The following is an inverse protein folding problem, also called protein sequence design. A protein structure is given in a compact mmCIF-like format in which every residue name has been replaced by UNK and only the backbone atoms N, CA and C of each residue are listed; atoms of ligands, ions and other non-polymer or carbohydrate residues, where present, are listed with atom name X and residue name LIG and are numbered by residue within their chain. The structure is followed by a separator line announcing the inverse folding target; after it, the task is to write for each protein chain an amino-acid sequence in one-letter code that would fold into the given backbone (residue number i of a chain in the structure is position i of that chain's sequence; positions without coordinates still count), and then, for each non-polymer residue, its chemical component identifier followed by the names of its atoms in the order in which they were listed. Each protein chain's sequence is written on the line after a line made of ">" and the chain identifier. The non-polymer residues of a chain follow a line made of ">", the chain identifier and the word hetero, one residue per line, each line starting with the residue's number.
data_IF_875667964846
#
_entry.id   IF_875667964846
#
_cell.length_a   1.000
_cell.length_b   1.000
_cell.length_c   1.000
_cell.angle_alpha   90.00
_cell.angle_beta   90.00
_cell.angle_gamma   90.00
#
_symmetry.space_group_name_H-M   'P 1'
#
loop_
_entity.id
_entity.type
_entity.pdbx_description
1 polymer ?
#
# COMPACT_ATOMS: atom_id res chain seq x y z
N UNK A 1 -18.89 19.90 -4.11
CA UNK A 1 -19.11 18.83 -4.29
C UNK A 1 -19.40 17.86 -3.09
N UNK A 2 -20.18 17.55 -2.66
CA UNK A 2 -20.34 16.05 -0.71
C UNK A 2 -20.15 15.25 -1.12
N UNK A 3 -18.40 15.02 -0.51
CA UNK A 3 -17.86 13.69 -0.36
C UNK A 3 -17.98 12.89 1.18
N UNK A 4 -18.59 11.97 1.35
CA UNK A 4 -18.21 11.26 2.16
C UNK A 4 -17.07 9.87 2.61
N UNK A 5 -15.97 9.84 3.33
CA UNK A 5 -14.94 9.29 2.76
C UNK A 5 -15.11 8.43 4.21
N UNK A 6 -15.27 6.99 4.01
CA UNK A 6 -15.31 5.79 5.09
C UNK A 6 -13.83 5.52 5.25
N UNK A 7 -12.91 5.47 6.29
CA UNK A 7 -11.49 4.94 6.26
C UNK A 7 -11.47 4.42 7.37
N UNK A 8 -10.18 3.94 7.52
CA UNK A 8 -9.63 2.77 8.67
C UNK A 8 -8.56 3.34 9.28
N UNK A 9 -8.62 5.16 9.71
CA UNK A 9 -7.30 5.91 10.18
C UNK A 9 -7.08 5.51 11.42
N UNK A 10 -5.74 5.06 11.88
CA UNK A 10 -5.76 5.33 13.15
C UNK A 10 -5.34 6.88 13.60
N UNK A 11 -5.76 7.29 14.97
CA UNK A 11 -5.85 8.90 15.44
C UNK A 11 -4.55 9.12 15.94
N UNK A 12 -3.70 10.04 15.06
CA UNK A 12 -2.46 10.57 15.71
C UNK A 12 -2.50 10.90 17.45
N UNK A 13 -3.96 11.72 17.39
CA UNK A 13 -4.36 12.29 18.84
C UNK A 13 -4.38 11.03 20.07
N UNK A 14 -4.76 10.34 19.69
CA UNK A 14 -4.86 9.57 20.71
C UNK A 14 -3.35 8.69 21.11
N UNK A 15 -3.06 9.13 22.46
CA UNK A 15 -1.62 8.12 22.48
C UNK A 15 -1.90 6.85 23.08
N UNK A 16 -1.96 6.23 22.02
CA UNK A 16 -2.28 4.44 22.17
C UNK A 16 -0.64 3.93 22.88
N UNK A 17 -0.76 3.21 23.62
CA UNK A 17 0.36 2.50 24.38
C UNK A 17 0.95 1.75 23.38
N UNK A 18 2.27 1.23 22.82
CA UNK A 18 3.33 0.41 22.41
C UNK A 18 2.46 -0.62 22.17
N UNK A 19 2.13 -1.35 23.76
CA UNK A 19 1.18 -2.14 23.52
C UNK A 19 -0.13 -2.28 22.38
N UNK A 20 -0.46 -1.20 22.93
CA UNK A 20 -1.90 -0.63 21.91
C UNK A 20 -1.60 -0.78 20.42
N UNK A 21 -0.95 -0.33 19.48
CA UNK A 21 -0.15 -0.30 18.39
C UNK A 21 0.32 -1.52 17.93
N UNK A 22 0.85 -2.45 18.69
CA UNK A 22 1.16 -3.53 18.03
C UNK A 22 -0.08 -4.66 17.77
N UNK A 23 -1.16 -4.13 18.51
CA UNK A 23 -2.87 -5.24 18.25
C UNK A 23 -3.68 -4.35 17.40
N UNK A 24 -3.19 -2.96 16.67
CA UNK A 24 -3.76 -2.35 15.54
C UNK A 24 -3.65 -3.02 14.08
N UNK A 25 -4.56 -3.49 13.52
CA UNK A 25 -4.61 -3.92 12.00
C UNK A 25 -4.31 -2.63 11.35
N UNK A 26 -3.72 -2.74 10.12
CA UNK A 26 -3.73 -1.74 9.05
C UNK A 26 -2.62 -0.74 9.32
N UNK A 27 -1.58 -0.97 10.32
CA UNK A 27 -0.84 0.68 10.52
C UNK A 27 -0.01 0.75 9.13
N UNK A 28 0.41 -0.08 8.55
CA UNK A 28 0.87 0.29 6.54
C UNK A 28 0.15 1.18 6.00
N UNK A 29 -1.28 1.00 5.82
CA UNK A 29 -2.51 1.08 5.32
C UNK A 29 -2.99 2.68 5.60
N UNK A 30 -2.44 3.52 7.06
CA UNK A 30 -2.85 4.45 7.81
C UNK A 30 -1.61 5.75 6.59
N UNK A 31 -0.70 5.16 6.24
CA UNK A 31 0.13 6.38 5.63
C UNK A 31 -0.70 6.74 4.15
N UNK A 32 -1.16 5.85 3.68
CA UNK A 32 -1.27 5.75 2.58
C UNK A 32 -2.56 6.13 2.05
N UNK A 33 -3.32 5.87 3.08
CA UNK A 33 -5.30 6.67 3.72
C UNK A 33 -5.15 7.90 3.74
N UNK A 34 -4.40 8.46 4.82
CA UNK A 34 -4.13 10.07 5.20
C UNK A 34 -3.39 10.22 3.61
N UNK A 35 -2.23 9.92 3.02
CA UNK A 35 -1.97 10.48 1.75
C UNK A 35 -2.77 11.13 0.79
N UNK A 36 -3.65 9.85 0.61
CA UNK A 36 -4.80 9.74 -0.22
C UNK A 36 -6.22 10.98 -0.09
N UNK A 37 -6.41 11.14 1.31
CA UNK A 37 -7.36 12.12 1.96
C UNK A 37 -7.24 13.31 1.88
N UNK A 38 -5.33 13.70 1.78
CA UNK A 38 -4.86 14.97 1.80
C UNK A 38 -4.30 15.01 0.67
N UNK A 39 -4.76 14.21 -0.67
CA UNK A 39 -4.49 14.58 -2.05
C UNK A 39 -5.53 14.88 -2.66
N UNK A 40 -6.68 14.17 -2.10
CA UNK A 40 -8.48 14.23 -2.63
C UNK A 40 -8.36 15.98 -1.89
N UNK A 41 -8.05 16.73 -0.93
CA UNK A 41 -8.81 17.78 -0.80
C UNK A 41 -8.29 18.80 -1.25
N UNK A 42 -6.55 18.40 -1.84
CA UNK A 42 -6.13 19.48 -2.46
C UNK A 42 -6.66 19.82 -4.16
N UNK A 43 -8.00 19.01 -4.33
CA UNK A 43 -8.56 19.14 -5.32
C UNK A 43 -9.63 19.29 -5.63
N UNK A 44 -10.40 19.92 -4.32
CA UNK A 44 -12.03 19.93 -4.48
C UNK A 44 -11.45 21.28 -3.25
N UNK A 45 -12.65 22.37 -3.43
CA UNK A 45 -12.67 23.12 -3.04
C UNK A 45 -13.35 23.43 -1.65
N UNK A 46 -13.11 22.23 -0.40
CA UNK A 46 -13.46 22.43 0.52
C UNK A 46 -12.88 20.54 0.99
N UNK A 47 -12.77 20.47 2.39
CA UNK A 47 -12.22 19.54 2.85
C UNK A 47 -13.43 18.24 2.76
N UNK A 48 -12.77 16.30 2.54
CA UNK A 48 -13.95 15.98 2.31
C UNK A 48 -14.61 15.50 3.75
N UNK A 49 -15.45 15.06 4.39
CA UNK A 49 -15.85 14.33 5.45
C UNK A 49 -15.81 13.11 6.10
N UNK A 50 -14.84 12.78 6.86
CA UNK A 50 -14.41 11.53 6.95
C UNK A 50 -15.58 10.91 8.11
N UNK A 51 -15.49 9.51 7.79
CA UNK A 51 -16.43 8.69 8.78
C UNK A 51 -15.52 7.52 9.18
N UNK A 52 -14.60 7.54 10.08
CA UNK A 52 -13.18 6.61 10.30
C UNK A 52 -13.88 5.55 11.33
N UNK A 53 -13.23 4.22 11.31
CA UNK A 53 -13.51 3.15 11.79
C UNK A 53 -12.47 2.66 12.57
N UNK A 54 -12.18 2.72 14.25
CA UNK A 54 -10.78 2.54 14.43
C UNK A 54 -10.77 0.60 14.29
N UNK A 55 -10.25 -0.39 13.82
CA UNK A 55 -10.35 -0.73 13.61
C UNK A 55 -9.55 -1.66 14.59
N UNK A 56 -9.62 -2.42 15.32
CA UNK A 56 -9.02 -3.06 16.43
C UNK A 56 -9.11 -5.08 16.68
N UNK A 57 -8.26 -5.52 17.50
CA UNK A 57 -8.43 -6.83 17.30
C UNK A 57 -9.95 -6.85 18.73
N UNK A 58 -10.45 -7.83 18.74
CA UNK A 58 -11.25 -8.08 19.46
C UNK A 58 -11.57 -7.96 21.05
N UNK A 59 -12.48 -7.83 21.89
CA UNK A 59 -11.92 -7.55 23.66
C UNK A 59 -11.95 -9.34 23.50
N UNK A 60 -11.39 -9.86 24.40
CA UNK A 60 -9.99 -9.01 25.28
C UNK A 60 -8.81 -8.97 24.63
N UNK A 61 -8.57 -9.27 23.49
CA UNK A 61 -7.26 -9.38 23.01
C UNK A 61 -6.95 -7.65 22.95
N UNK A 62 -8.30 -6.41 22.72
CA UNK A 62 -7.88 -5.14 22.51
C UNK A 62 -8.84 -4.87 23.84
N UNK A 63 -8.32 -3.98 25.05
CA UNK A 63 -8.87 -3.85 26.28
C UNK A 63 -10.33 -3.02 25.97
N UNK A 64 -9.89 -2.51 25.29
CA UNK A 64 -11.36 -1.14 25.13
C UNK A 64 -12.23 -2.37 24.46
N UNK A 65 -14.06 -2.01 25.66
CA UNK A 65 -14.85 -3.08 25.25
C UNK A 65 -16.06 -2.00 24.52
N UNK A 66 -15.87 -0.52 24.55
CA UNK A 66 -16.95 0.49 24.17
C UNK A 66 -16.33 1.13 23.28
N UNK A 67 -16.25 1.30 22.22
CA UNK A 67 -15.69 2.73 21.19
C UNK A 67 -17.06 3.66 21.20
N UNK A 68 -16.55 5.07 21.37
CA UNK A 68 -17.96 5.87 21.83
C UNK A 68 -17.65 6.43 20.03
N UNK A 69 -19.04 7.21 19.79
CA UNK A 69 -18.61 7.98 18.42
C UNK A 69 -18.39 9.54 19.23
N UNK A 70 -17.28 10.02 18.13
CA UNK A 70 -16.91 11.14 18.47
C UNK A 70 -16.76 11.74 17.62
N UNK A 71 -16.27 13.01 17.22
CA UNK A 71 -16.33 14.03 16.54
C UNK A 71 -14.92 14.81 16.98
N UNK A 72 -14.22 15.33 15.36
CA UNK A 72 -13.34 15.39 15.14
C UNK A 72 -12.54 16.49 14.07
N UNK A 73 -11.35 16.66 13.51
CA UNK A 73 -11.19 17.58 12.29
C UNK A 73 -9.93 17.38 12.06
N UNK A 74 -9.77 16.13 10.47
CA UNK A 74 -8.28 16.12 10.04
C UNK A 74 -7.78 17.42 9.26
N UNK A 75 -8.36 18.65 9.28
CA UNK A 75 -8.29 20.02 8.54
C UNK A 75 -8.93 20.82 9.05
N UNK A 76 -8.75 21.83 8.80
CA UNK A 76 -9.49 23.28 8.89
C UNK A 76 -10.54 23.38 8.67
N UNK A 77 -12.00 23.24 8.81
CA UNK A 77 -13.40 23.02 8.46
C UNK A 77 -13.82 21.71 8.24
N UNK A 78 -12.71 21.16 8.57
CA UNK A 78 -13.36 19.33 8.59
C UNK A 78 -14.82 18.98 9.67
N UNK A 79 -15.67 18.53 9.62
CA UNK A 79 -16.53 17.83 10.85
C UNK A 79 -15.92 16.02 10.49
N UNK A 80 -15.42 15.41 10.84
CA UNK A 80 -15.64 14.30 10.96
C UNK A 80 -15.95 13.70 11.95
N UNK A 81 -15.95 12.05 11.91
CA UNK A 81 -16.61 11.18 13.05
C UNK A 81 -15.47 10.24 13.16
N UNK A 82 -15.59 9.75 14.45
CA UNK A 82 -15.29 8.30 14.74
C UNK A 82 -16.09 7.55 15.05
N UNK A 83 -16.23 6.16 14.55
CA UNK A 83 -17.85 5.39 14.21
C UNK A 83 -17.62 4.81 15.54
N UNK A 84 -18.56 4.80 16.37
CA UNK A 84 -18.08 3.96 17.63
C UNK A 84 -19.27 2.49 17.59
N UNK A 85 -18.56 1.91 18.28
CA UNK A 85 -18.94 -0.01 18.67
C UNK A 85 -19.03 -0.70 19.63
N UNK A 86 -19.44 -1.50 19.48
CA UNK A 86 -19.33 -2.38 20.84
C UNK A 86 -17.86 -3.74 20.35
N UNK A 87 -16.72 -3.80 20.86
CA UNK A 87 -16.03 -4.47 20.70
C UNK A 87 -15.86 -5.89 20.79
N UNK A 88 -17.23 -6.73 20.97
CA UNK A 88 -17.21 -8.12 21.08
C UNK A 88 -17.25 -9.04 19.68
N UNK A 89 -16.72 -9.79 19.50
CA UNK A 89 -16.76 -10.74 18.57
C UNK A 89 -18.18 -10.79 18.27
N UNK A 90 -18.02 -10.43 16.75
CA UNK A 90 -20.09 -10.53 15.95
C UNK A 90 -20.50 -9.44 16.18
N UNK A 91 -21.17 -9.14 17.32
CA UNK A 91 -21.61 -7.88 17.97
C UNK A 91 -20.75 -6.25 17.07
N UNK A 92 -19.77 -6.50 17.10
CA UNK A 92 -18.60 -5.52 16.55
C UNK A 92 -18.89 -5.19 15.04
N UNK A 93 -19.08 -6.05 14.04
CA UNK A 93 -19.32 -5.93 12.74
C UNK A 93 -20.89 -4.98 12.83
N UNK A 94 -21.71 -5.66 13.46
CA UNK A 94 -23.41 -5.31 13.32
C UNK A 94 -23.33 -4.07 14.16
N UNK A 95 -22.37 -3.60 14.78
CA UNK A 95 -22.70 -1.96 15.46
C UNK A 95 -21.71 -1.09 15.02
N UNK A 96 -21.00 -1.84 14.28
CA UNK A 96 -19.87 -0.47 13.24
C UNK A 96 -20.77 -0.34 11.77
N UNK A 97 -21.97 -1.37 11.65
CA UNK A 97 -22.51 -1.02 10.10
C UNK A 97 -23.72 -0.01 10.74
N UNK A 98 -24.51 -0.70 11.33
CA UNK A 98 -25.58 0.39 12.14
C UNK A 98 -25.21 1.91 12.33
N UNK A 99 -24.10 1.85 13.18
CA UNK A 99 -23.90 3.22 13.23
C UNK A 99 -23.21 4.03 12.00
N UNK A 100 -22.32 3.46 11.42
CA UNK A 100 -22.11 4.19 10.15
C UNK A 100 -23.03 4.43 9.99
N UNK A 101 -23.85 3.96 9.35
CA UNK A 101 -25.57 4.00 8.22
C UNK A 101 -26.14 5.10 9.10
N UNK A 102 -26.63 5.20 9.94
CA UNK A 102 -27.07 6.24 10.39
C UNK A 102 -26.30 7.63 10.45
N UNK A 103 -24.84 7.88 10.92
CA UNK A 103 -24.65 9.10 10.65
C UNK A 103 -23.99 9.50 9.47
N UNK A 104 -23.90 8.26 8.39
CA UNK A 104 -24.08 8.67 7.08
C UNK A 104 -25.49 9.30 6.79
N UNK A 105 -26.38 8.52 6.95
CA UNK A 105 -27.99 8.76 6.47
C UNK A 105 -27.96 10.27 6.84
N UNK A 106 -27.29 10.68 8.42
CA UNK A 106 -28.01 11.88 9.03
C UNK A 106 -27.14 12.96 8.12
N UNK A 107 -25.84 12.40 7.48
CA UNK A 107 -25.13 13.36 6.80
C UNK A 107 -25.53 13.81 5.75
N UNK A 108 -26.12 12.90 4.57
CA UNK A 108 -26.78 13.08 3.46
C UNK A 108 -28.19 13.46 3.29
N UNK A 109 -28.51 13.30 4.55
CA UNK A 109 -29.96 14.30 5.03
C UNK A 109 -29.76 16.13 4.96
N UNK A 110 -28.24 16.00 5.63
CA UNK A 110 -27.84 17.29 5.57
C UNK A 110 -27.46 18.61 4.37
N UNK A 111 -27.69 17.38 3.96
CA UNK A 111 -27.04 18.18 1.92
C UNK A 111 -28.65 17.92 1.26
N UNK A 112 -29.35 18.33 1.46
CA UNK A 112 -31.00 18.87 0.44
C UNK A 112 -30.64 18.36 -0.40
N UNK A 113 -31.07 17.08 -0.37
CA UNK A 113 -31.44 15.94 -1.82
C UNK A 113 -30.35 16.46 -3.05
N UNK A 114 -29.42 17.20 -2.33
CA UNK A 114 -28.04 17.06 -3.59
C UNK A 114 -27.03 15.85 -3.40
N UNK A 115 -26.25 15.65 -4.68
CA UNK A 115 -25.66 14.80 -4.92
C UNK A 115 -24.25 14.12 -4.20
N UNK A 116 -24.21 12.90 -3.36
CA UNK A 116 -23.72 12.95 -2.33
C UNK A 116 -22.51 11.56 -2.95
N UNK A 117 -21.35 11.52 -2.79
CA UNK A 117 -20.48 10.07 -3.14
C UNK A 117 -19.74 9.99 -1.55
N UNK A 118 -20.32 8.70 -1.49
CA UNK A 118 -20.02 8.28 -0.59
C UNK A 118 -18.52 6.79 -0.66
N UNK A 119 -17.28 7.44 -0.69
CA UNK A 119 -15.91 6.59 -1.17
C UNK A 119 -15.95 5.87 0.45
N UNK A 120 -15.93 4.41 -0.33
CA UNK A 120 -15.30 3.22 1.34
C UNK A 120 -14.29 2.93 0.49
N UNK A 121 -12.83 3.23 1.37
CA UNK A 121 -11.70 2.76 1.52
C UNK A 121 -11.57 0.95 2.32
N UNK A 122 -10.87 -0.01 1.16
CA UNK A 122 -10.71 -1.19 1.83
C UNK A 122 -11.93 -1.91 1.21
N UNK A 123 -11.88 -2.97 1.38
CA UNK A 123 -12.67 -4.13 1.24
C UNK A 123 -13.31 -4.44 2.54
N UNK A 124 -13.82 -3.30 3.26
CA UNK A 124 -14.31 -3.36 4.82
C UNK A 124 -15.60 -4.02 5.21
N UNK A 125 -16.04 -5.13 5.05
CA UNK A 125 -17.00 -5.60 4.94
C UNK A 125 -18.08 -4.79 6.07
N UNK A 126 -18.48 -4.01 7.28
CA UNK A 126 -19.06 -3.14 8.12
C UNK A 126 -19.19 -1.61 6.63
N UNK A 127 -18.06 -1.34 6.39
CA UNK A 127 -18.65 0.39 5.78
C UNK A 127 -19.39 -0.07 4.24
N UNK A 128 -18.45 -1.60 3.44
CA UNK A 128 -19.31 -1.95 2.16
C UNK A 128 -20.59 -1.98 2.48
N UNK A 129 -21.19 -2.80 3.64
CA UNK A 129 -22.99 -2.68 4.02
C UNK A 129 -23.50 -1.64 4.31
N UNK A 130 -22.81 -1.17 4.70
CA UNK A 130 -23.95 0.24 5.61
C UNK A 130 -23.85 0.76 3.94
N UNK A 131 -22.62 0.87 2.65
CA UNK A 131 -23.07 1.59 1.65
C UNK A 131 -23.71 1.21 0.54
N UNK A 132 -24.04 -0.20 0.78
CA UNK A 132 -25.24 -0.71 -0.45
C UNK A 132 -26.44 -0.75 0.73
N UNK A 133 -26.38 -0.28 1.96
CA UNK A 133 -27.78 -0.16 2.05
C UNK A 133 -28.28 1.28 1.94
N UNK A 134 -27.30 2.46 2.32
CA UNK A 134 -27.24 3.67 2.03
C UNK A 134 -28.09 3.70 0.13
N UNK A 135 -27.22 3.35 -0.40
CA UNK A 135 -27.56 2.92 -2.32
C UNK A 135 -29.21 2.88 -2.23
N UNK A 136 -29.68 1.52 -1.73
CA UNK A 136 -31.02 1.02 -1.64
C UNK A 136 -32.03 2.09 -1.32
N UNK A 137 -31.70 3.26 -0.17
CA UNK A 137 -32.54 4.14 0.33
C UNK A 137 -32.30 4.95 -0.96
N UNK A 138 -31.09 5.99 -0.96
CA UNK A 138 -31.11 6.87 -1.40
C UNK A 138 -31.00 6.91 -2.91
N UNK A 139 -31.01 5.52 -3.59
CA UNK A 139 -31.06 5.60 -4.97
C UNK A 139 -30.22 6.56 -5.49
N UNK A 140 -30.78 7.74 -6.73
CA UNK A 140 -29.54 8.33 -7.45
C UNK A 140 -29.75 9.57 -6.62
N UNK A 141 -29.45 9.79 -5.53
CA UNK A 141 -28.86 11.08 -4.26
C UNK A 141 -27.30 10.62 -4.05
N UNK A 142 -26.86 9.01 -4.22
CA UNK A 142 -25.75 9.02 -3.68
C UNK A 142 -24.95 7.50 -4.59
N UNK A 143 -23.90 7.77 -4.78
CA UNK A 143 -22.46 7.93 -5.63
C UNK A 143 -21.92 7.22 -4.85
N UNK A 144 -21.52 5.53 -5.21
CA UNK A 144 -20.65 5.01 -4.02
C UNK A 144 -19.58 4.78 -4.96
N UNK A 145 -18.55 5.16 -4.08
CA UNK A 145 -16.93 4.41 -4.90
C UNK A 145 -15.90 3.68 -3.72
N UNK A 146 -15.41 2.57 -4.58
CA UNK A 146 -14.59 1.64 -3.82
C UNK A 146 -13.53 2.11 -4.20
N UNK A 147 -12.54 1.95 -3.09
CA UNK A 147 -11.29 2.49 -3.29
C UNK A 147 -10.07 1.51 -2.32
N UNK A 148 -9.95 0.56 -3.11
CA UNK A 148 -9.15 -0.71 -2.86
C UNK A 148 -7.85 -1.35 -3.81
N UNK A 149 -6.81 -1.61 -3.03
CA UNK A 149 -5.69 -2.76 -3.53
C UNK A 149 -5.71 -3.92 -3.54
N UNK A 150 -6.71 -4.25 -2.69
CA UNK A 150 -7.26 -5.96 -2.40
C UNK A 150 -8.23 -6.56 -2.93
N UNK A 151 -7.92 -7.80 -3.22
CA UNK A 151 -9.15 -8.84 -3.61
C UNK A 151 -9.63 -9.68 -3.10
N UNK A 152 -10.36 -9.95 -2.48
CA UNK A 152 -11.36 -11.05 -1.63
C UNK A 152 -10.47 -12.20 -2.14
N UNK A 153 -9.53 -13.03 -1.14
CA UNK A 153 -9.26 -14.23 -1.61
C UNK A 153 -7.86 -14.40 -2.13
N UNK A 154 -7.93 -13.67 -2.97
CA UNK A 154 -6.37 -13.63 -3.94
C UNK A 154 -5.19 -13.23 -3.46
N UNK A 155 -4.99 -12.67 -2.31
CA UNK A 155 -4.02 -12.07 -1.18
C UNK A 155 -3.08 -13.14 -0.23
N UNK A 156 -2.52 -13.76 -0.48
CA UNK A 156 -1.40 -14.57 -0.22
C UNK A 156 -1.34 -15.03 1.20
N UNK A 157 -2.47 -14.65 1.97
CA UNK A 157 -2.42 -15.72 3.30
C UNK A 157 -3.56 -16.73 2.74
N UNK A 158 -3.02 -17.58 1.85
CA UNK A 158 -2.86 -18.60 2.12
C UNK A 158 -1.87 -19.36 3.43
N UNK A 159 -2.24 -18.56 4.36
CA UNK A 159 -1.79 -18.72 6.00
C UNK A 159 -1.10 -20.31 6.05
N UNK A 160 -0.22 -20.77 6.37
CA UNK A 160 -0.03 -22.03 6.32
C UNK A 160 -0.70 -22.39 7.77
N UNK A 161 -1.40 -21.95 8.57
CA UNK A 161 -1.94 -22.22 9.76
C UNK A 161 -3.51 -23.31 8.72
N UNK A 162 -3.62 -24.04 9.46
CA UNK A 162 -4.81 -25.34 8.47
C UNK A 162 -5.56 -25.05 9.20
N UNK A 163 -6.76 -24.03 8.45
CA UNK A 163 -7.73 -23.02 8.52
C UNK A 163 -8.78 -24.83 8.54
N UNK A 164 -9.70 -24.92 9.50
CA UNK A 164 -10.72 -25.97 9.74
C UNK A 164 -11.24 -25.79 8.44
N UNK A 165 -12.16 -26.76 8.30
CA UNK A 165 -13.20 -26.47 7.62
C UNK A 165 -14.47 -25.51 7.13
N UNK A 166 -14.28 -25.42 8.54
CA UNK A 166 -15.48 -24.15 9.04
C UNK A 166 -15.15 -22.73 8.77
N UNK A 167 -13.73 -22.36 9.17
CA UNK A 167 -12.84 -21.25 8.31
C UNK A 167 -12.78 -21.53 7.51
N UNK A 168 -12.78 -21.90 6.33
CA UNK A 168 -12.98 -22.17 5.21
C UNK A 168 -14.27 -21.88 4.06
N UNK A 169 -15.06 -22.51 4.75
CA UNK A 169 -16.89 -22.02 4.76
C UNK A 169 -17.14 -20.76 4.77
N UNK A 170 -16.61 -20.13 6.48
CA UNK A 170 -16.97 -18.61 6.29
C UNK A 170 -15.88 -17.70 6.09
N UNK A 171 -14.72 -17.74 5.33
CA UNK A 171 -14.45 -16.89 4.60
C UNK A 171 -14.72 -16.88 3.16
N UNK A 172 -14.91 -18.22 2.37
CA UNK A 172 -15.74 -18.14 1.05
C UNK A 172 -17.11 -17.42 1.07
N UNK A 173 -17.93 -17.80 2.39
CA UNK A 173 -19.18 -16.60 2.58
C UNK A 173 -19.42 -14.92 2.46
N UNK A 174 -17.74 -14.76 3.25
CA UNK A 174 -17.71 -13.45 3.52
C UNK A 174 -17.09 -13.04 1.87
N UNK A 175 -16.04 -13.76 1.49
CA UNK A 175 -15.32 -12.94 0.20
C UNK A 175 -16.56 -13.21 -1.26
N UNK A 176 -17.52 -14.26 -0.76
CA UNK A 176 -18.64 -13.68 -2.22
C UNK A 176 -19.57 -12.69 -1.96
N UNK A 177 -19.63 -12.43 -0.62
CA UNK A 177 -20.73 -11.30 0.06
C UNK A 177 -20.09 -10.24 -0.54
N UNK A 178 -18.54 -9.80 -0.26
CA UNK A 178 -17.98 -8.44 -0.67
C UNK A 178 -17.77 -8.55 -2.29
N UNK A 179 -17.57 -9.71 -2.79
CA UNK A 179 -17.37 -9.90 -4.28
C UNK A 179 -19.21 -9.41 -4.92
N UNK A 180 -19.79 -9.74 -3.94
CA UNK A 180 -21.67 -9.18 -4.20
C UNK A 180 -21.93 -7.74 -4.25
N UNK A 181 -21.70 -7.15 -3.25
CA UNK A 181 -21.37 -5.93 -2.81
C UNK A 181 -20.90 -5.09 -3.69
N UNK A 182 -19.98 -5.19 -3.89
CA UNK A 182 -18.89 -4.34 -5.01
C UNK A 182 -19.39 -3.95 -5.94
N UNK A 183 -20.44 -4.63 -6.88
CA UNK A 183 -21.39 -4.68 -7.59
C UNK A 183 -22.67 -3.50 -7.60
N UNK A 184 -22.90 -3.06 -6.76
CA UNK A 184 -23.56 -1.88 -6.07
C UNK A 184 -22.56 -0.60 -5.90
N UNK A 185 -21.45 -0.62 -6.30
CA UNK A 185 -20.75 0.43 -6.20
C UNK A 185 -20.77 1.09 -7.65
N UNK A 186 -21.14 2.34 -7.97
CA UNK A 186 -20.64 2.99 -8.99
C UNK A 186 -19.43 3.30 -9.55
N UNK A 187 -18.30 3.37 -9.30
CA UNK A 187 -16.91 3.76 -9.45
C UNK A 187 -16.13 2.92 -8.92
N UNK A 188 -14.75 3.38 -9.47
CA UNK A 188 -13.47 2.41 -8.32
C UNK A 188 -12.34 3.07 -8.60
N UNK A 189 -11.37 3.05 -7.55
CA UNK A 189 -10.43 2.94 -7.28
C UNK A 189 -9.54 2.08 -7.43
N UNK A 190 -8.33 1.45 -8.17
CA UNK A 190 -7.93 0.61 -8.20
C UNK A 190 -6.03 0.59 -7.79
N UNK A 191 -5.48 -0.47 -7.46
CA UNK A 191 -4.34 -0.40 -7.76
C UNK A 191 -3.21 -0.79 -9.23
N UNK A 192 -4.17 -1.98 -9.61
CA UNK A 192 -4.24 -2.31 -11.31
C UNK A 192 -5.05 -1.97 -11.85
N UNK A 193 -4.67 -2.20 -13.15
CA UNK A 193 -6.20 -2.08 -14.09
C UNK A 193 -6.56 -3.38 -14.30
N UNK A 194 -6.06 -4.89 -13.81
CA UNK A 194 -6.23 -6.23 -13.80
C UNK A 194 -7.35 -6.24 -12.57
N UNK A 195 -7.64 -5.15 -11.63
CA UNK A 195 -8.31 -4.97 -10.52
C UNK A 195 -9.78 -5.28 -11.31
N UNK A 196 -10.35 -4.70 -12.12
CA UNK A 196 -11.36 -3.99 -12.54
C UNK A 196 -12.39 -5.53 -12.80
N UNK A 197 -11.28 -6.03 -14.29
CA UNK A 197 -11.55 -7.06 -14.66
C UNK A 197 -11.56 -8.78 -13.46
N UNK A 198 -11.30 -8.38 -12.31
CA UNK A 198 -11.10 -9.48 -11.00
C UNK A 198 -12.74 -9.37 -10.43
N UNK A 199 -13.01 -7.87 -10.22
CA UNK A 199 -14.20 -7.43 -9.32
C UNK A 199 -15.03 -7.48 -9.94
N UNK A 200 -14.92 -8.03 -11.60
CA UNK A 200 -16.59 -7.90 -12.69
C UNK A 200 -17.12 -6.72 -12.79
N UNK A 201 -16.29 -5.65 -12.90
CA UNK A 201 -16.79 -4.29 -13.08
C UNK A 201 -15.97 -3.63 -14.53
N UNK A 202 -15.45 -3.97 -15.46
CA UNK A 202 -14.78 -3.82 -16.10
C UNK A 202 -15.09 -2.46 -16.83
N UNK A 203 -16.58 -2.48 -17.07
CA UNK A 203 -17.48 -1.33 -17.32
C UNK A 203 -18.00 -0.24 -16.94
N UNK A 204 -17.44 -0.06 -15.59
CA UNK A 204 -17.58 0.47 -14.86
C UNK A 204 -16.54 1.86 -14.21
N UNK A 205 -16.74 3.33 -14.24
CA UNK A 205 -15.84 4.17 -14.06
C UNK A 205 -14.92 3.49 -13.29
N UNK A 206 -13.56 3.68 -13.71
CA UNK A 206 -12.48 3.40 -12.41
C UNK A 206 -11.65 3.87 -12.70
N UNK A 207 -10.80 4.54 -11.91
CA UNK A 207 -9.11 4.96 -12.12
C UNK A 207 -7.84 4.08 -11.85
N UNK A 208 -6.65 3.76 -12.04
CA UNK A 208 -5.48 3.17 -11.39
C UNK A 208 -4.96 3.78 -10.63
N UNK A 209 -4.79 3.91 -9.39
CA UNK A 209 -3.50 4.78 -8.40
C UNK A 209 -2.76 3.99 -7.46
N UNK A 210 -1.48 3.49 -8.03
CA UNK A 210 -0.85 2.32 -7.96
C UNK A 210 -0.27 2.73 -6.67
N UNK A 211 -0.13 3.91 -5.86
CA UNK A 211 0.19 4.69 -5.05
C UNK A 211 0.25 6.12 -5.07
N UNK A 212 0.81 6.37 -3.89
CA UNK A 212 1.45 7.94 -3.68
C UNK A 212 2.55 7.93 -3.24
N UNK A 213 3.62 9.13 -3.41
CA UNK A 213 4.29 9.20 -2.78
C UNK A 213 4.53 10.56 -1.77
N UNK A 214 4.82 10.16 -0.56
CA UNK A 214 5.05 11.30 0.18
C UNK A 214 7.12 11.57 0.78
N UNK A 215 8.09 12.57 0.35
CA UNK A 215 8.92 12.70 1.15
C UNK A 215 8.73 12.87 2.62
N UNK A 216 9.50 11.82 3.04
CA UNK A 216 10.11 11.53 4.82
C UNK A 216 10.47 12.78 5.12
N UNK A 217 10.12 13.62 6.08
CA UNK A 217 10.56 14.88 7.04
C UNK A 217 12.31 14.86 6.98
N UNK A 218 12.80 13.01 7.27
CA UNK A 218 14.11 13.31 7.34
C UNK A 218 14.74 12.50 6.37
N UNK A 219 14.12 12.43 5.27
CA UNK A 219 14.96 12.23 4.03
C UNK A 219 15.91 13.80 3.10
N UNK A 220 15.40 14.87 3.98
CA UNK A 220 16.12 16.07 3.86
C UNK A 220 17.72 15.88 4.65
N UNK A 221 18.30 14.80 5.25
CA UNK A 221 18.86 14.89 6.11
C UNK A 221 20.10 14.14 5.56
N UNK A 222 21.34 15.16 5.66
CA UNK A 222 22.77 14.35 4.45
C UNK A 222 23.01 13.66 5.05
N UNK A 223 23.18 12.63 4.02
CA UNK A 223 24.05 10.97 4.25
C UNK A 223 25.52 11.72 3.58
N UNK A 224 26.27 11.91 4.53
CA UNK A 224 27.61 11.69 4.36
C UNK A 224 28.31 10.37 3.90
N UNK A 225 28.20 10.65 2.63
CA UNK A 225 29.04 8.76 1.88
C UNK A 225 30.47 9.46 2.30
N UNK A 226 31.06 8.20 3.46
CA UNK A 226 32.61 8.12 3.77
C UNK A 226 32.60 8.05 2.00
N UNK A 227 33.96 9.12 1.70
CA UNK A 227 34.65 8.50 0.18
C UNK A 227 35.37 7.13 0.34
N UNK A 228 35.77 6.03 1.57
CA UNK A 228 36.09 5.29 1.69
C UNK A 228 35.13 3.83 1.11
N UNK A 229 33.85 4.10 0.94
CA UNK A 229 33.19 2.79 0.06
C UNK A 229 33.18 2.49 -1.42
N UNK A 230 34.69 1.75 -1.57
CA UNK A 230 35.16 1.49 -2.33
C UNK A 230 33.87 0.40 -3.17
N UNK A 231 33.30 -0.14 -2.49
CA UNK A 231 32.37 -1.72 -3.02
C UNK A 231 30.95 -0.93 -3.79
N UNK A 232 30.87 -1.87 -4.78
CA UNK A 232 30.14 -2.01 -5.67
C UNK A 232 29.04 -2.39 -4.92
N UNK A 233 27.80 -1.74 -4.00
CA UNK A 233 27.01 -2.03 -2.96
C UNK A 233 25.37 -2.19 -3.49
N UNK A 234 24.85 -3.76 -3.35
CA UNK A 234 23.24 -3.85 -4.31
C UNK A 234 22.77 -3.58 -2.38
N UNK A 235 21.47 -3.04 -2.83
CA UNK A 235 20.51 -3.22 -1.26
C UNK A 235 19.60 -3.68 -1.74
N UNK A 236 19.00 -4.19 -0.75
CA UNK A 236 17.34 -4.57 -0.72
C UNK A 236 16.68 -4.19 0.09
N UNK A 237 15.59 -4.03 0.82
CA UNK A 237 15.13 -3.95 1.55
C UNK A 237 13.30 -4.31 1.70
N UNK A 238 12.86 -5.01 2.18
CA UNK A 238 11.73 -5.21 2.03
C UNK A 238 11.18 -6.44 3.35
N UNK A 239 9.76 -6.87 2.89
CA UNK A 239 9.51 -8.28 3.82
C UNK A 239 10.24 -9.64 3.30
N UNK A 240 11.20 -10.04 3.99
CA UNK A 240 11.79 -11.18 3.75
C UNK A 240 11.29 -12.87 3.11
N UNK A 241 10.22 -12.76 2.85
CA UNK A 241 9.13 -13.90 2.24
C UNK A 241 9.99 -14.72 0.46
N UNK A 242 9.30 -16.18 0.49
CA UNK A 242 10.28 -16.44 -0.66
C UNK A 242 8.96 -15.88 -2.47
N UNK A 243 8.18 -15.55 -1.75
CA UNK A 243 7.56 -14.67 -2.95
C UNK A 243 7.38 -13.58 -3.55
N UNK A 244 9.02 -13.09 -2.78
CA UNK A 244 9.09 -11.49 -3.07
C UNK A 244 10.97 -11.81 -3.78
N UNK A 245 11.37 -13.03 -4.11
CA UNK A 245 12.14 -13.52 -4.63
C UNK A 245 13.45 -13.05 -3.95
N UNK A 246 13.67 -13.39 -2.66
CA UNK A 246 14.89 -13.31 -1.94
C UNK A 246 16.03 -15.01 -2.26
N UNK A 247 15.25 -15.93 -2.27
CA UNK A 247 16.07 -16.79 -3.17
C UNK A 247 16.89 -16.35 -3.93
N UNK A 248 16.07 -15.99 -5.18
CA UNK A 248 16.85 -15.65 -6.68
C UNK A 248 17.48 -14.98 -6.46
N UNK A 249 17.16 -13.32 -5.70
CA UNK A 249 18.48 -12.75 -5.56
C UNK A 249 20.00 -12.75 -4.86
N UNK A 250 19.44 -14.12 -4.00
CA UNK A 250 21.17 -14.91 -3.43
C UNK A 250 21.67 -15.52 -4.60
N UNK A 251 20.80 -16.49 -5.04
CA UNK A 251 21.29 -17.34 -6.51
C UNK A 251 21.72 -16.13 -7.30
N UNK A 252 21.19 -15.09 -7.76
CA UNK A 252 21.93 -14.06 -8.82
C UNK A 252 22.86 -13.51 -8.15
N UNK A 253 23.35 -13.18 -6.81
CA UNK A 253 24.36 -12.24 -6.74
C UNK A 253 25.48 -13.09 -6.41
N UNK A 254 25.60 -14.60 -6.05
CA UNK A 254 26.45 -15.41 -5.79
C UNK A 254 27.11 -16.14 -7.96
N UNK A 255 26.31 -15.64 -8.25
CA UNK A 255 27.05 -15.90 -9.54
C UNK A 255 27.91 -14.78 -10.17
N UNK A 256 28.35 -13.38 -9.28
CA UNK A 256 29.47 -12.45 -9.13
C UNK A 256 30.58 -12.92 -8.84
N UNK A 257 31.17 -12.46 -9.34
CA UNK A 257 32.55 -13.50 -8.91
C UNK A 257 33.78 -12.44 -8.65
N UNK A 258 33.30 -11.11 -8.71
CA UNK A 258 33.82 -10.03 -8.61
C UNK A 258 34.12 -9.42 -6.86
N UNK A 259 34.89 -9.55 -6.31
CA UNK A 259 35.00 -9.42 -4.67
C UNK A 259 34.87 -7.87 -4.20
N UNK A 260 34.43 -6.90 -5.55
CA UNK A 260 34.35 -5.38 -5.12
C UNK A 260 32.85 -5.46 -4.71
N UNK A 261 32.04 -6.14 -5.00
CA UNK A 261 30.53 -6.39 -4.50
C UNK A 261 30.43 -6.62 -3.76
N UNK A 262 29.19 -5.96 -2.69
CA UNK A 262 28.63 -6.48 -1.64
C UNK A 262 26.93 -6.31 -2.04
N UNK A 263 26.52 -7.49 -1.15
CA UNK A 263 24.67 -7.59 -1.15
C UNK A 263 24.14 -6.97 0.20
N UNK A 264 23.61 -6.19 0.67
CA UNK A 264 22.83 -5.86 1.92
C UNK A 264 21.70 -5.90 1.84
N UNK A 265 21.66 -6.52 2.75
CA UNK A 265 19.75 -6.90 2.95
C UNK A 265 18.95 -6.50 4.27
N UNK A 266 18.36 -5.59 4.10
CA UNK A 266 17.26 -5.55 5.31
C UNK A 266 15.78 -5.82 5.72
N UNK A 267 15.34 -6.37 6.12
CA UNK A 267 13.71 -6.43 6.78
C UNK A 267 13.51 -7.82 7.72
N UNK A 268 12.44 -8.40 7.47
CA UNK A 268 12.21 -9.53 8.65
C UNK A 268 10.94 -10.14 7.58
N UNK A 269 11.35 -11.38 7.94
CA UNK A 269 10.18 -12.48 7.45
C UNK A 269 10.58 -14.51 7.67
N UNK A 270 9.86 -15.24 6.65
CA UNK A 270 10.23 -16.22 7.21
C UNK A 270 11.43 -16.87 6.06
N UNK A 271 12.38 -15.80 5.31
CA UNK A 271 13.65 -16.18 4.57
C UNK A 271 14.78 -15.70 5.49
N UNK A 272 14.85 -15.09 6.26
CA UNK A 272 15.89 -14.89 7.00
C UNK A 272 16.81 -16.09 7.11
N UNK A 273 16.11 -17.55 7.75
CA UNK A 273 17.57 -18.28 7.89
C UNK A 273 18.06 -18.52 6.78
N UNK A 274 17.82 -18.51 5.58
CA UNK A 274 18.06 -18.88 4.32
C UNK A 274 19.29 -17.94 3.84
N UNK A 275 19.06 -16.64 4.08
CA UNK A 275 19.99 -15.23 3.89
C UNK A 275 21.16 -15.19 4.99
N UNK A 276 20.89 -15.22 6.68
CA UNK A 276 21.95 -16.36 7.14
C UNK A 276 22.92 -17.26 6.30
N UNK A 277 22.31 -18.38 6.20
CA UNK A 277 22.99 -19.47 5.52
C UNK A 277 23.73 -18.94 4.09
N UNK A 278 23.35 -17.89 3.61
CA UNK A 278 24.46 -17.46 2.26
C UNK A 278 25.04 -16.38 3.15
N UNK A 279 24.68 -15.71 3.86
CA UNK A 279 25.94 -14.97 4.21
C UNK A 279 27.10 -15.85 5.47
N UNK A 280 27.10 -16.86 5.50
CA UNK A 280 28.37 -17.38 6.04
C UNK A 280 28.86 -18.56 5.25
N UNK A 281 28.64 -18.99 4.09
CA UNK A 281 29.30 -18.96 2.81
C UNK A 281 30.01 -18.14 1.61
N UNK A 282 29.27 -16.72 1.96
CA UNK A 282 29.85 -15.53 1.18
C UNK A 282 29.90 -14.37 1.81
N UNK A 283 31.33 -13.27 2.47
CA UNK A 283 31.29 -12.97 3.46
C UNK A 283 30.84 -11.66 2.26
N UNK A 284 30.67 -11.57 1.07
CA UNK A 284 29.95 -10.28 0.44
C UNK A 284 28.52 -9.85 0.81
N UNK A 285 28.14 -10.95 1.15
CA UNK A 285 26.18 -10.45 1.40
C UNK A 285 26.69 -10.04 3.00
N UNK A 286 25.36 -8.92 3.24
CA UNK A 286 25.69 -8.88 5.04
C UNK A 286 23.80 -8.28 4.97
N UNK A 287 23.54 -8.84 6.30
CA UNK A 287 22.23 -9.10 6.75
C UNK A 287 22.14 -7.97 8.21
N UNK A 288 21.40 -7.15 7.92
CA UNK A 288 21.00 -6.11 8.67
C UNK A 288 19.92 -6.29 9.81
N UNK A 289 19.25 -6.76 9.29
CA UNK A 289 17.63 -7.65 10.30
C UNK A 289 16.55 -6.33 9.84
N UNK A 290 15.98 -6.13 10.84
CA UNK A 290 14.58 -4.99 10.66
C UNK A 290 15.43 -3.82 10.99
N UNK A 291 15.53 -2.95 10.38
CA UNK A 291 15.88 -1.78 10.43
C UNK A 291 14.67 -0.46 10.76
N UNK A 292 14.98 0.84 10.96
CA UNK A 292 13.93 1.60 11.12
C UNK A 292 14.26 2.29 9.31
N UNK A 293 12.91 2.79 9.52
CA UNK A 293 12.52 3.52 8.01
C UNK A 293 13.71 5.19 7.46
N UNK A 294 14.20 5.39 8.27
CA UNK A 294 15.26 6.36 8.06
C UNK A 294 16.81 5.95 7.90
N UNK A 295 16.57 4.79 9.14
CA UNK A 295 17.92 3.78 8.42
C UNK A 295 17.77 2.84 7.26
N UNK A 296 16.81 2.32 6.31
CA UNK A 296 16.70 2.00 5.35
C UNK A 296 16.95 3.32 4.24
N UNK A 297 16.43 4.43 4.49
CA UNK A 297 16.99 5.81 3.63
C UNK A 297 18.54 6.06 4.02
N UNK A 298 18.70 5.37 4.85
CA UNK A 298 20.55 6.29 4.90
C UNK A 298 21.37 4.82 3.82
N UNK A 299 20.55 3.60 4.16
CA UNK A 299 21.24 2.78 3.47
C UNK A 299 20.94 2.43 1.67
N UNK A 300 20.16 3.05 1.53
CA UNK A 300 19.50 3.59 0.00
C UNK A 300 20.60 4.26 -0.72
N UNK A 301 20.97 5.72 0.12
CA UNK A 301 21.34 6.76 -0.11
C UNK A 301 23.21 5.99 -0.35
N UNK A 302 23.63 5.30 0.12
CA UNK A 302 24.64 4.80 0.04
C UNK A 302 24.89 3.47 -0.73
N UNK A 303 23.42 2.96 -1.70
CA UNK A 303 23.60 2.01 -2.26
C UNK A 303 23.94 2.52 -4.07
N UNK A 304 25.07 1.16 -4.57
CA UNK A 304 25.12 1.51 -5.96
C UNK A 304 24.19 1.27 -6.52
N UNK A 305 23.51 0.62 -6.46
CA UNK A 305 21.89 0.40 -6.81
C UNK A 305 20.60 -0.67 -5.85
N UNK A 306 19.80 -0.24 -6.12
CA UNK A 306 18.64 -0.36 -5.39
C UNK A 306 18.23 -1.83 -6.33
N UNK A 307 17.32 -3.13 -5.62
CA UNK A 307 16.86 -4.44 -6.78
C UNK A 307 15.34 -4.63 -5.91
N UNK A 308 14.77 -4.76 -6.65
CA UNK A 308 13.13 -5.75 -6.51
C UNK A 308 13.38 -7.56 -6.94
N UNK A 309 13.67 -8.22 -6.51
CA UNK A 309 13.94 -9.54 -7.58
C UNK A 309 12.38 -9.87 -7.71
N UNK A 310 11.35 -9.61 -7.25
CA UNK A 310 9.60 -10.06 -7.13
C UNK A 310 9.99 -10.81 -8.57
N UNK A 311 9.19 -11.64 -8.94
CA UNK A 311 8.86 -12.48 -9.87
C UNK A 311 7.21 -12.58 -10.61
N UNK A 312 7.35 -12.58 -11.63
CA UNK A 312 5.46 -12.89 -12.00
C UNK A 312 4.82 -14.11 -12.10
N UNK A 313 5.56 -15.25 -11.47
CA UNK A 313 5.18 -16.50 -11.64
C UNK A 313 4.05 -16.46 -10.70
N UNK A 314 3.73 -15.84 -9.29
CA UNK A 314 2.32 -15.83 -8.85
C UNK A 314 1.22 -14.88 -9.24
N UNK A 315 0.21 -15.77 -9.62
CA UNK A 315 -1.14 -14.43 -10.40
C UNK A 315 -1.51 -13.80 -9.75
N UNK A 316 -1.47 -13.59 -8.04
CA UNK A 316 -1.97 -12.34 -7.39
C UNK A 316 -1.05 -11.07 -7.37
N UNK A 317 0.60 -11.16 -8.40
CA UNK A 317 1.46 -10.41 -8.58
C UNK A 317 0.54 -9.16 -9.52
N UNK A 318 0.04 -9.43 -10.31
CA UNK A 318 -0.73 -8.53 -11.56
C UNK A 318 -1.71 -7.90 -11.17
N UNK A 319 -2.37 -7.88 -9.42
CA UNK A 319 -3.75 -7.25 -8.69
C UNK A 319 -2.30 -6.59 -7.79
N UNK A 320 -0.91 -6.20 -7.63
CA UNK A 320 -0.40 -5.98 -6.52
C UNK A 320 0.97 -5.27 -6.97
N UNK A 321 0.81 -4.33 -7.15
CA UNK A 321 2.12 -2.77 -7.43
C UNK A 321 2.90 -3.29 -5.95
N UNK A 322 3.83 -3.17 -6.13
CA UNK A 322 5.39 -2.70 -4.86
C UNK A 322 5.35 -1.53 -5.08
N UNK A 323 4.75 -1.16 -3.75
CA UNK A 323 4.33 0.19 -3.23
C UNK A 323 6.02 0.59 -3.11
N UNK A 324 6.74 -0.44 -2.33
CA UNK A 324 8.49 -0.07 -2.54
C UNK A 324 9.18 0.83 -3.38
N UNK A 325 8.62 0.33 -4.17
CA UNK A 325 9.19 1.22 -5.67
C UNK A 325 9.47 2.10 -5.96
N UNK A 326 8.26 3.36 -5.73
CA UNK A 326 8.02 4.52 -4.89
C UNK A 326 9.23 5.15 -4.34
N UNK A 327 9.41 4.29 -3.09
CA UNK A 327 10.32 4.99 -2.24
C UNK A 327 11.64 4.50 -2.85
N UNK A 328 12.21 3.55 -3.59
CA UNK A 328 13.21 3.05 -4.21
C UNK A 328 13.61 4.19 -5.40
N UNK A 329 12.76 4.59 -6.08
CA UNK A 329 12.93 5.65 -7.57
C UNK A 329 13.06 6.67 -6.85
N UNK A 330 12.30 7.36 -6.30
CA UNK A 330 12.49 8.46 -5.40
C UNK A 330 14.20 8.54 -4.10
N UNK A 331 14.90 7.72 -4.19
CA UNK A 331 15.73 7.92 -3.57
C UNK A 331 16.61 8.17 -4.64
N UNK A 332 16.87 8.46 -5.25
CA UNK A 332 18.19 8.96 -6.72
C UNK A 332 18.87 7.97 -6.75
N UNK A 333 18.72 6.60 -6.44
CA UNK A 333 19.75 5.54 -6.84
C UNK A 333 19.00 4.84 -7.71
N UNK A 334 19.76 4.37 -9.04
CA UNK A 334 19.32 3.41 -10.04
C UNK A 334 18.54 2.10 -9.23
N UNK A 335 17.21 1.74 -9.84
CA UNK A 335 16.42 0.63 -9.19
C UNK A 335 16.62 0.12 -10.20
N UNK A 336 16.50 -1.81 -9.80
CA UNK A 336 16.59 -2.73 -11.35
C UNK A 336 15.81 -3.63 -10.67
N UNK A 337 15.07 -4.28 -11.11
CA UNK A 337 13.52 -4.86 -11.03
C UNK A 337 13.49 -6.01 -12.10
N UNK A 338 12.86 -6.86 -11.99
CA UNK A 338 11.99 -7.50 -12.85
C UNK A 338 10.45 -6.77 -13.70
N UNK A 339 10.24 -6.75 -15.03
CA UNK A 339 9.26 -6.14 -15.41
C UNK A 339 7.59 -7.31 -14.62
N UNK A 340 6.92 -6.48 -14.21
CA UNK A 340 5.93 -6.92 -13.74
C UNK A 340 4.46 -6.86 -14.39
N UNK A 341 3.13 -7.85 -14.65
CA UNK A 341 2.39 -7.16 -15.10
C UNK A 341 1.59 -6.38 -15.10
N UNK A 342 1.68 -5.86 -13.06
CA UNK A 342 1.23 -4.89 -12.63
C UNK A 342 1.79 -3.22 -13.19
N UNK A 343 2.74 -3.36 -13.47
CA UNK A 343 3.84 -2.30 -13.96
C UNK A 343 3.46 -1.10 -14.62
N UNK A 344 2.74 -0.14 -14.50
CA UNK A 344 2.20 1.07 -15.58
C UNK A 344 3.26 1.36 -16.32
N UNK A 345 2.89 1.21 -17.63
CA UNK A 345 3.98 1.64 -18.75
C UNK A 345 4.78 2.65 -18.73
N UNK A 346 4.89 3.72 -18.03
CA UNK A 346 4.91 5.42 -17.70
C UNK A 346 6.86 4.65 -16.50
N UNK A 347 6.24 3.94 -16.24
CA UNK A 347 7.61 3.14 -15.19
C UNK A 347 9.11 2.61 -15.69
N UNK A 348 8.29 2.39 -17.67
CA UNK A 348 9.50 1.47 -18.40
C UNK A 348 10.89 2.54 -18.45
N UNK A 349 10.86 3.68 -18.15
CA UNK A 349 11.78 4.61 -18.56
C UNK A 349 12.82 5.08 -17.43
N UNK A 350 12.45 4.41 -16.27
CA UNK A 350 12.92 4.82 -14.82
C UNK A 350 13.47 3.56 -14.13
N UNK A 351 12.69 2.40 -14.60
CA UNK A 351 13.24 1.66 -13.50
C UNK A 351 14.03 0.63 -14.80
N UNK A 352 15.07 0.08 -14.17
CA UNK A 352 15.96 -0.84 -15.06
C UNK A 352 15.96 -2.65 -15.10
N UNK A 353 14.74 -2.59 -15.75
CA UNK A 353 14.30 -3.98 -15.62
C UNK A 353 15.37 -4.81 -16.26
N UNK A 354 15.64 -5.94 -15.74
CA UNK A 354 16.05 -7.25 -16.11
C UNK A 354 15.34 -7.65 -17.54
N UNK A 355 16.43 -8.76 -18.56
CA UNK A 355 15.24 -9.02 -19.89
C UNK A 355 14.80 -9.93 -19.41
N UNK A 356 14.75 -10.81 -18.71
CA UNK A 356 13.66 -11.40 -18.49
C UNK A 356 13.87 -12.14 -16.59
N UNK A 357 12.56 -12.99 -16.24
CA UNK A 357 13.26 -13.23 -14.93
C UNK A 357 14.09 -14.57 -14.43
N UNK A 358 15.15 -15.12 -15.14
CA UNK A 358 16.11 -15.71 -14.93
C UNK A 358 16.92 -14.81 -13.98
N UNK A 359 17.58 -15.58 -12.97
CA UNK A 359 18.75 -15.50 -12.31
C UNK A 359 20.00 -14.89 -12.70
N UNK A 360 20.24 -14.86 -14.03
CA UNK A 360 21.72 -14.89 -14.87
C UNK A 360 20.97 -13.30 -15.62
N UNK A 361 19.67 -13.41 -15.72
CA UNK A 361 19.40 -11.83 -16.20
C UNK A 361 19.29 -11.13 -15.33
N UNK A 362 18.98 -11.36 -14.07
CA UNK A 362 19.37 -10.47 -12.85
C UNK A 362 20.66 -9.80 -12.67
N UNK A 363 21.92 -10.86 -12.65
CA UNK A 363 22.46 -10.80 -12.46
C UNK A 363 23.62 -10.13 -13.01
N UNK A 364 23.38 -10.07 -14.71
CA UNK A 364 23.55 -9.25 -15.68
C UNK A 364 23.06 -7.39 -15.34
N UNK A 365 21.74 -7.53 -15.73
CA UNK A 365 21.27 -6.45 -15.25
C UNK A 365 22.11 -5.36 -13.32
N UNK A 366 22.23 -6.23 -12.67
CA UNK A 366 22.75 -5.55 -11.68
C UNK A 366 24.40 -5.48 -11.90
N UNK A 367 24.94 -6.24 -12.58
CA UNK A 367 26.37 -5.82 -13.06
C UNK A 367 26.65 -4.54 -13.82
N UNK A 368 25.72 -4.81 -14.58
CA UNK A 368 25.61 -3.61 -15.54
C UNK A 368 25.37 -2.37 -14.58
N UNK A 369 24.55 -2.12 -14.47
CA UNK A 369 24.32 -0.74 -13.57
C UNK A 369 25.32 -0.71 -12.58
N UNK A 370 26.01 -1.72 -11.97
CA UNK A 370 26.91 -1.36 -10.59
C UNK A 370 28.35 -1.05 -11.55
N UNK A 371 28.53 -1.07 -12.98
CA UNK A 371 29.50 -0.92 -13.83
C UNK A 371 29.56 0.85 -14.57
N UNK A 372 28.51 1.07 -14.86
CA UNK A 372 28.23 2.24 -14.63
C UNK A 372 28.98 3.29 -14.11
N UNK A 373 29.76 4.62 -14.80
CA UNK A 373 30.19 5.88 -13.97
C UNK A 373 29.49 5.96 -13.01
N UNK A 374 30.12 7.04 -12.01
CA UNK A 374 29.08 7.75 -10.96
C UNK A 374 28.04 8.59 -11.80
N UNK A 375 28.19 9.58 -12.70
CA UNK A 375 27.75 10.09 -13.59
C UNK A 375 26.34 9.62 -14.56
N UNK A 376 26.53 8.64 -14.92
CA UNK A 376 25.70 7.62 -15.88
C UNK A 376 24.54 7.30 -14.53
N UNK A 377 24.92 6.50 -13.65
CA UNK A 377 24.16 6.17 -11.82
C UNK A 377 23.53 7.39 -12.10
N UNK A 378 23.84 8.37 -11.17
CA UNK A 378 23.46 9.41 -11.16
C UNK A 378 22.33 10.31 -11.77
N UNK A 379 22.34 10.27 -13.63
CA UNK A 379 21.46 10.86 -14.22
C UNK A 379 20.65 9.39 -14.30
N UNK A 380 20.41 8.46 -14.28
CA UNK A 380 19.63 7.67 -14.23
C UNK A 380 18.33 7.68 -12.88
N UNK A 381 19.24 7.56 -11.63
CA UNK A 381 18.61 7.81 -10.13
C UNK A 381 17.75 9.33 -10.15
N UNK A 382 18.53 10.30 -10.85
CA UNK A 382 18.08 11.74 -10.40
C UNK A 382 16.42 11.57 -11.83
N UNK A 383 17.05 10.91 -12.76
CA UNK A 383 15.75 11.34 -13.85
C UNK A 383 14.21 10.26 -13.07
N UNK A 384 14.62 9.10 -12.35
CA UNK A 384 13.78 8.46 -11.90
C UNK A 384 13.03 8.97 -10.65
N UNK A 385 14.04 9.95 -9.79
CA UNK A 385 13.51 10.79 -8.56
C UNK A 385 12.73 11.99 -9.13
N UNK A 386 13.14 12.46 -9.98
CA UNK A 386 12.37 13.67 -10.51
C UNK A 386 11.08 13.64 -11.10
N UNK A 387 10.51 12.20 -11.87
CA UNK A 387 9.43 11.44 -12.19
C UNK A 387 8.48 11.34 -10.75
N UNK A 388 9.24 10.65 -9.91
CA UNK A 388 8.29 10.21 -8.84
C UNK A 388 7.85 11.58 -7.66
N UNK A 389 8.97 12.39 -7.86
CA UNK A 389 8.21 13.53 -6.96
C UNK A 389 7.60 14.55 -7.80
N UNK A 390 7.03 14.78 -8.96
CA UNK A 390 6.76 15.27 -10.03
C UNK A 390 5.12 14.94 -10.03
N UNK A 391 4.69 13.62 -10.19
CA UNK A 391 4.02 12.54 -10.66
C UNK A 391 3.40 11.71 -9.83
N UNK A 392 4.08 11.22 -8.95
CA UNK A 392 3.22 10.70 -8.22
C UNK A 392 3.04 11.38 -6.58
N UNK A 393 3.30 12.65 -6.54
CA UNK A 393 2.34 13.26 -5.51
C UNK A 393 0.98 12.76 -4.94
N UNK A 394 0.56 13.03 -3.48
CA UNK A 394 -0.60 12.73 -3.41
C UNK A 394 -1.89 13.44 -4.05
N UNK A 395 -1.15 14.91 -4.75
CA UNK A 395 -2.15 15.81 -5.10
C UNK A 395 -2.45 15.60 -6.88
N UNK A 396 -1.25 15.12 -7.51
CA UNK A 396 -1.02 15.00 -8.58
C UNK A 396 -1.90 13.67 -8.95
N UNK A 397 -1.97 12.37 -8.20
CA UNK A 397 -2.26 11.11 -8.34
C UNK A 397 -3.97 11.44 -7.92
N UNK A 398 -4.22 11.93 -6.85
CA UNK A 398 -5.32 11.73 -6.65
C UNK A 398 -6.38 12.41 -7.03
N UNK A 399 -5.71 13.74 -7.72
CA UNK A 399 -6.78 14.68 -9.41
C UNK A 399 -7.39 13.30 -9.83
N UNK A 400 -6.75 12.29 -10.67
CA UNK A 400 -7.61 11.13 -11.29
C UNK A 400 -8.66 11.07 -10.94
N UNK A 401 -8.80 10.85 -9.19
CA UNK A 401 -10.19 10.38 -8.39
C UNK A 401 -11.13 11.64 -8.36
N UNK A 402 -10.74 13.09 -8.52
CA UNK A 402 -11.78 14.17 -8.10
C UNK A 402 -12.41 14.15 -9.49
N UNK A 403 -11.23 14.14 -10.73
CA UNK A 403 -11.34 14.31 -12.10
C UNK A 403 -12.77 12.96 -12.72
N UNK A 404 -12.79 12.17 -12.24
CA UNK A 404 -13.43 10.82 -12.54
C UNK A 404 -14.97 10.86 -11.36
N UNK A 405 -14.93 11.72 -10.59
CA UNK A 405 -15.90 12.19 -9.60
C UNK A 405 -16.79 13.19 -10.12
N UNK A 406 -16.15 14.04 -10.64
CA UNK A 406 -16.83 15.41 -11.57
C UNK A 406 -17.37 15.02 -12.83
N UNK A 407 -17.01 13.65 -12.84
CA UNK A 407 -17.88 13.02 -14.21
C UNK A 407 -18.62 11.82 -14.28
N UNK A 408 -19.36 11.75 -13.07
CA UNK A 408 -20.31 10.70 -12.65
C UNK A 408 -21.86 11.87 -13.22
#
# INVERSE_FOLDING_TARGET
>A
MNIAYCSLLLPEEKKLSERSKERLSGISGHKVTAATIKGIDKNLDGPVTIFNIINTLNYPHFPQLIFPTEQWSHAEHSKDWHIGYVNIIGIKYITQTVNLYRKLSSWIKSKNNEECIVCVQYIYYPAMLAACLLKKRYKNQVKLCLNTGDIPGKFGLKSQVKSGLKDFLIRNVIEKGIMSMAKFFDNFVFVTEDMAAAFGVKEKPHVVVEGTYIKPKYAEEEVYLNSEDKKKRIFYAGALRPEYGIEHLLRAFSMIQDNDFELVIAGGGTSEDLIKQFEKKDSRIKFLGFITPQEVLKQQKRATVLVSPRTSELEYVKYSFPSKSLDSLASGVPYVAHKLPCDPPEYGNYIQYADNESDEALRNKLYDICCLSQEERNKIGKAAMDFILKEKSPEKICKKIVDMWRNL
#
